data_IF_424286362122
#
_entry.id   IF_424286362122
#
_cell.length_a   1.000
_cell.length_b   1.000
_cell.length_c   1.000
_cell.angle_alpha   90.00
_cell.angle_beta   90.00
_cell.angle_gamma   90.00
#
_symmetry.space_group_name_H-M   'P 1'
#
loop_
_entity.id
_entity.type
_entity.pdbx_description
1 polymer ?
#
# COMPACT_ATOMS: atom_id res chain seq x y z
N UNK A 1 12.16 14.55 -6.92
CA UNK A 1 13.26 13.41 -6.88
C UNK A 1 12.77 11.86 -6.64
N UNK A 2 12.75 11.22 -7.57
CA UNK A 2 12.11 10.25 -7.41
C UNK A 2 12.82 9.10 -5.99
N UNK A 3 11.56 8.88 -5.47
CA UNK A 3 11.54 7.71 -4.29
C UNK A 3 12.16 6.51 -4.57
N UNK A 4 12.74 6.04 -4.61
CA UNK A 4 13.54 4.61 -4.80
C UNK A 4 12.60 3.46 -5.19
N UNK A 5 11.46 3.33 -6.01
CA UNK A 5 11.20 2.43 -6.09
C UNK A 5 12.11 1.11 -7.52
N UNK A 6 12.25 -0.05 -6.61
CA UNK A 6 13.34 -0.86 -7.23
C UNK A 6 12.71 -0.58 -8.95
N UNK A 7 13.53 -0.95 -9.75
CA UNK A 7 13.18 -1.27 -11.24
C UNK A 7 12.44 -2.62 -11.24
N UNK A 8 11.03 -2.47 -12.24
CA UNK A 8 10.25 -4.03 -11.92
C UNK A 8 10.85 -3.91 -13.15
N UNK A 9 11.57 -5.11 -13.39
CA UNK A 9 11.86 -5.63 -15.10
C UNK A 9 10.99 -6.89 -14.95
N UNK A 10 10.65 -7.33 -16.77
CA UNK A 10 9.78 -8.09 -17.13
C UNK A 10 10.74 -8.60 -18.53
N UNK A 11 10.86 -10.00 -18.24
CA UNK A 11 11.66 -11.23 -18.90
C UNK A 11 10.31 -11.46 -20.32
N UNK A 12 10.87 -11.39 -20.76
CA UNK A 12 10.02 -10.88 -22.11
C UNK A 12 10.01 -10.56 -23.65
N UNK A 13 9.52 -10.51 -24.34
CA UNK A 13 10.02 -10.28 -25.85
C UNK A 13 9.74 -8.78 -26.18
N UNK A 14 10.17 -8.05 -26.77
CA UNK A 14 10.09 -6.29 -27.05
C UNK A 14 8.45 -5.82 -27.16
N UNK A 15 8.04 -7.11 -28.09
CA UNK A 15 6.80 -6.68 -28.28
C UNK A 15 5.56 -6.81 -27.42
N UNK A 16 5.81 -7.91 -25.99
CA UNK A 16 5.33 -7.36 -24.80
C UNK A 16 5.67 -6.81 -23.74
N UNK A 17 6.52 -6.16 -23.80
CA UNK A 17 7.37 -4.72 -23.24
C UNK A 17 6.56 -3.60 -23.69
N UNK A 18 6.47 -3.62 -24.89
CA UNK A 18 5.39 -2.37 -25.60
C UNK A 18 4.30 -2.61 -25.08
N UNK A 19 3.66 -3.68 -25.43
CA UNK A 19 1.94 -3.61 -25.01
C UNK A 19 2.20 -3.61 -23.14
N UNK A 20 3.03 -4.11 -22.54
CA UNK A 20 3.01 -3.62 -20.72
C UNK A 20 2.99 -1.84 -20.37
N UNK A 21 4.09 -1.49 -21.75
CA UNK A 21 4.12 0.43 -21.41
C UNK A 21 2.58 0.79 -21.69
N UNK A 22 2.14 0.23 -22.75
CA UNK A 22 0.68 0.82 -23.19
C UNK A 22 -0.63 0.48 -21.94
N UNK A 23 -0.69 -0.55 -21.35
CA UNK A 23 -1.18 -1.16 -20.77
C UNK A 23 -1.20 -0.01 -19.13
N UNK A 24 0.32 0.26 -18.71
CA UNK A 24 0.40 0.83 -17.70
C UNK A 24 -0.03 2.41 -17.89
N UNK A 25 0.31 3.09 -19.18
CA UNK A 25 -0.24 4.48 -19.66
C UNK A 25 -1.82 4.52 -19.71
N UNK A 26 -2.10 3.33 -19.97
CA UNK A 26 -3.71 3.23 -20.08
C UNK A 26 -4.75 3.52 -18.43
N UNK A 27 -3.42 2.72 -17.29
CA UNK A 27 -4.16 1.98 -16.23
C UNK A 27 -4.13 4.01 -15.67
N UNK A 28 -3.06 4.50 -16.21
CA UNK A 28 -2.75 5.77 -15.63
C UNK A 28 -3.62 6.81 -15.99
N UNK A 29 -3.64 6.85 -17.03
CA UNK A 29 -4.30 8.16 -17.52
C UNK A 29 -5.54 7.95 -18.16
N UNK A 30 -6.39 6.32 -17.93
CA UNK A 30 -8.02 6.30 -18.48
C UNK A 30 -8.44 5.73 -17.37
N UNK A 31 -7.87 5.14 -16.59
CA UNK A 31 -8.36 4.22 -15.16
C UNK A 31 -8.08 5.13 -14.04
N UNK A 32 -7.03 6.11 -14.01
CA UNK A 32 -6.95 7.14 -13.27
C UNK A 32 -6.44 6.22 -12.20
N UNK A 33 -5.48 4.79 -12.32
CA UNK A 33 -5.05 4.09 -11.14
C UNK A 33 -3.93 5.00 -10.01
N UNK A 34 -4.05 4.65 -8.51
CA UNK A 34 -2.50 5.32 -8.01
C UNK A 34 -2.03 4.29 -8.26
N UNK A 35 -0.61 5.05 -8.16
CA UNK A 35 0.63 4.86 -8.12
C UNK A 35 1.18 3.59 -7.60
N UNK A 36 0.32 3.37 -6.41
CA UNK A 36 0.58 1.92 -6.01
C UNK A 36 0.11 0.75 -6.13
N UNK A 37 -0.91 1.12 -7.05
CA UNK A 37 -1.82 0.32 -7.68
C UNK A 37 -0.89 -0.44 -9.38
N UNK A 38 -0.65 0.90 -9.78
CA UNK A 38 0.39 0.37 -10.92
C UNK A 38 2.00 -0.55 -10.94
N UNK A 39 2.65 0.26 -9.10
CA UNK A 39 3.22 -0.69 -8.73
C UNK A 39 2.79 -2.13 -8.18
N UNK A 40 1.80 -2.41 -7.74
CA UNK A 40 1.55 -3.58 -7.51
C UNK A 40 1.26 -4.69 -8.45
N UNK A 41 0.65 -4.07 -9.48
CA UNK A 41 0.22 -4.95 -11.06
C UNK A 41 1.05 -4.95 -11.60
N UNK A 42 2.30 -4.17 -11.64
CA UNK A 42 3.40 -4.16 -12.16
C UNK A 42 4.30 -5.30 -11.59
N UNK A 43 4.68 -5.30 -10.53
CA UNK A 43 5.01 -6.64 -9.46
C UNK A 43 4.42 -7.83 -9.72
N UNK A 44 3.39 -8.04 -9.60
CA UNK A 44 2.10 -9.13 -10.35
C UNK A 44 2.95 -9.92 -11.32
N UNK A 45 2.61 -8.99 -12.80
CA UNK A 45 2.95 -9.12 -14.12
C UNK A 45 4.22 -9.42 -14.33
N UNK A 46 5.50 -8.76 -13.59
CA UNK A 46 6.87 -9.15 -13.72
C UNK A 46 6.64 -10.49 -13.00
N UNK A 47 6.47 -11.21 -11.83
CA UNK A 47 6.50 -12.28 -11.09
C UNK A 47 6.00 -13.67 -12.66
N UNK A 48 4.74 -13.09 -12.73
CA UNK A 48 4.13 -14.28 -13.90
C UNK A 48 5.08 -13.76 -15.38
N UNK A 49 5.29 -13.20 -16.14
CA UNK A 49 6.35 -13.57 -16.85
C UNK A 49 7.63 -13.72 -16.57
N UNK A 50 8.31 -14.03 -15.14
CA UNK A 50 9.60 -14.91 -14.72
C UNK A 50 9.00 -15.90 -15.04
N UNK A 51 7.82 -16.64 -14.25
CA UNK A 51 7.51 -18.00 -14.18
C UNK A 51 7.30 -18.26 -15.52
N UNK A 52 6.44 -17.51 -16.57
CA UNK A 52 6.88 -18.72 -17.80
C UNK A 52 7.90 -18.55 -18.59
N UNK A 53 8.75 -17.50 -18.46
CA UNK A 53 10.46 -17.77 -18.66
C UNK A 53 10.92 -19.21 -18.19
N UNK A 54 10.50 -19.19 -17.31
CA UNK A 54 11.07 -20.88 -16.46
C UNK A 54 10.57 -22.00 -17.13
N UNK A 55 8.96 -22.02 -16.89
CA UNK A 55 8.33 -23.00 -17.44
C UNK A 55 7.89 -22.74 -19.40
N UNK A 56 8.17 -22.30 -20.30
CA UNK A 56 8.67 -22.38 -21.58
C UNK A 56 10.45 -22.53 -21.98
N UNK A 57 11.15 -22.05 -21.27
CA UNK A 57 12.63 -22.09 -21.85
C UNK A 57 12.83 -20.74 -22.11
N UNK A 58 12.24 -19.99 -22.53
CA UNK A 58 12.62 -18.96 -23.55
C UNK A 58 11.76 -17.86 -23.02
N UNK A 59 11.71 -16.27 -23.22
CA UNK A 59 11.37 -15.27 -23.08
C UNK A 59 9.76 -15.02 -23.81
N UNK A 60 8.79 -15.32 -23.08
CA UNK A 60 7.23 -15.18 -24.16
C UNK A 60 6.96 -14.08 -24.64
N UNK A 61 6.49 -14.21 -26.42
CA UNK A 61 6.13 -13.40 -27.12
C UNK A 61 4.41 -13.06 -27.23
N UNK A 62 4.01 -12.08 -27.74
CA UNK A 62 2.50 -11.81 -28.06
C UNK A 62 1.51 -13.02 -28.22
N UNK A 63 2.55 -14.05 -28.88
CA UNK A 63 2.04 -15.47 -29.38
C UNK A 63 2.05 -16.89 -28.83
N UNK A 64 2.62 -16.76 -27.72
CA UNK A 64 2.72 -17.37 -26.54
C UNK A 64 1.89 -17.15 -25.67
N UNK A 65 1.79 -16.10 -25.43
CA UNK A 65 0.54 -15.20 -24.32
C UNK A 65 -0.67 -16.20 -24.85
N UNK A 66 -0.91 -15.59 -26.62
CA UNK A 66 -2.51 -16.13 -26.98
C UNK A 66 -2.21 -17.82 -26.77
N UNK A 67 -1.31 -18.88 -26.67
CA UNK A 67 -1.47 -20.04 -27.14
C UNK A 67 -1.39 -20.73 -25.31
N UNK A 68 -1.36 -19.97 -24.69
CA UNK A 68 -1.58 -19.95 -22.94
C UNK A 68 -2.66 -20.86 -22.58
N UNK A 69 -2.60 -22.37 -22.15
CA UNK A 69 -3.52 -22.89 -21.57
C UNK A 69 -4.23 -22.82 -20.15
N UNK A 70 -5.47 -23.33 -19.51
CA UNK A 70 -5.75 -23.09 -18.12
C UNK A 70 -4.51 -23.94 -17.34
N UNK A 71 -3.51 -24.90 -17.73
CA UNK A 71 -3.03 -25.68 -17.24
C UNK A 71 -1.79 -24.25 -17.02
N UNK A 72 -1.27 -23.89 -18.06
CA UNK A 72 -0.46 -23.32 -17.73
C UNK A 72 -0.43 -22.01 -16.13
N UNK A 73 -1.77 -21.39 -16.29
CA UNK A 73 -2.23 -20.46 -15.37
C UNK A 73 -2.27 -21.42 -13.82
N UNK A 74 -2.77 -22.34 -14.14
CA UNK A 74 -2.77 -23.67 -12.58
C UNK A 74 -1.61 -24.19 -12.27
N UNK A 75 -0.33 -23.99 -12.98
CA UNK A 75 1.12 -24.56 -12.75
C UNK A 75 1.32 -23.17 -12.19
N UNK A 76 1.45 -21.99 -12.63
CA UNK A 76 1.65 -20.56 -12.15
C UNK A 76 1.40 -20.51 -10.68
N UNK A 77 -0.32 -20.69 -10.44
CA UNK A 77 -0.53 -20.92 -8.92
C UNK A 77 -0.79 -21.42 -8.23
N UNK A 78 -0.40 -22.91 -8.66
CA UNK A 78 0.72 -23.98 -7.34
C UNK A 78 1.87 -23.32 -7.25
N UNK A 79 2.69 -23.26 -8.10
CA UNK A 79 3.81 -22.39 -8.00
C UNK A 79 3.46 -21.18 -6.68
N UNK A 80 3.07 -20.28 -6.87
CA UNK A 80 2.89 -19.33 -5.83
C UNK A 80 2.64 -19.42 -4.63
N UNK A 81 2.00 -20.71 -4.90
CA UNK A 81 1.03 -21.54 -3.07
C UNK A 81 2.16 -22.20 -2.56
N UNK A 82 2.95 -22.73 -3.35
CA UNK A 82 4.60 -23.60 -2.86
C UNK A 82 5.73 -22.43 -2.71
N UNK A 83 5.32 -21.06 -3.41
CA UNK A 83 6.20 -20.17 -2.77
C UNK A 83 5.65 -19.38 -1.35
N UNK A 84 4.37 -19.69 -0.32
CA UNK A 84 4.19 -19.36 0.20
C UNK A 84 2.92 -18.03 0.08
N UNK A 85 2.76 -17.53 -1.14
CA UNK A 85 1.70 -16.42 -1.05
C UNK A 85 0.29 -16.72 -0.87
N UNK A 86 0.28 -15.74 0.01
CA UNK A 86 -1.45 -15.94 0.66
C UNK A 86 -2.34 -15.85 -0.08
N UNK A 87 -3.62 -16.48 0.04
CA UNK A 87 -4.54 -16.80 -1.03
C UNK A 87 -5.70 -15.11 -1.37
N UNK A 88 -5.32 -14.33 -0.57
CA UNK A 88 -5.57 -12.81 -0.54
C UNK A 88 -4.48 -12.08 -2.18
N UNK A 89 -3.01 -12.15 -1.69
CA UNK A 89 -1.85 -11.62 -2.51
C UNK A 89 -2.36 -12.68 -3.99
N UNK A 90 -2.53 -13.71 -3.74
CA UNK A 90 -3.05 -14.60 -5.21
C UNK A 90 -4.01 -14.18 -5.80
N UNK A 91 -5.18 -13.80 -5.01
CA UNK A 91 -6.59 -13.42 -5.52
C UNK A 91 -6.06 -11.82 -6.54
N UNK A 92 -5.17 -11.52 -5.89
CA UNK A 92 -5.11 -10.03 -6.57
C UNK A 92 -4.05 -9.94 -7.63
N UNK A 93 -3.26 -10.94 -7.68
CA UNK A 93 -2.23 -11.63 -8.79
C UNK A 93 -3.32 -11.69 -10.00
N UNK A 94 -4.10 -12.77 -9.75
CA UNK A 94 -5.07 -13.25 -10.99
C UNK A 94 -5.85 -12.53 -11.27
N UNK A 95 -6.34 -11.30 -10.43
CA UNK A 95 -7.11 -10.01 -10.84
C UNK A 95 -6.42 -8.79 -11.83
N UNK A 96 -4.72 -8.96 -11.58
CA UNK A 96 -4.15 -8.34 -12.15
C UNK A 96 -3.59 -9.15 -13.89
N UNK A 97 -3.77 -10.16 -13.99
CA UNK A 97 -3.38 -10.97 -15.09
C UNK A 97 -4.74 -10.73 -15.94
N UNK A 98 -5.71 -10.78 -14.91
CA UNK A 98 -7.50 -10.95 -16.09
C UNK A 98 -6.86 -9.38 -16.67
N UNK A 99 -7.07 -8.33 -15.73
CA UNK A 99 -6.71 -7.22 -16.31
C UNK A 99 -6.35 -7.03 -17.79
N UNK A 100 -4.92 -7.26 -17.02
CA UNK A 100 -3.78 -7.25 -18.43
C UNK A 100 -4.20 -8.26 -19.75
N UNK A 101 -4.62 -9.15 -19.84
CA UNK A 101 -5.22 -9.94 -20.42
C UNK A 101 -6.59 -9.07 -21.41
N UNK A 102 -7.25 -8.76 -20.67
CA UNK A 102 -8.57 -8.13 -21.45
C UNK A 102 -8.08 -6.31 -21.90
N UNK A 103 -7.08 -6.35 -21.38
CA UNK A 103 -6.31 -5.06 -22.27
C UNK A 103 -5.81 -5.58 -23.46
N UNK A 104 -4.85 -6.05 -23.61
CA UNK A 104 -4.20 -6.91 -24.96
C UNK A 104 -5.58 -7.44 -26.10
N UNK A 105 -7.05 -8.16 -25.49
CA UNK A 105 -7.70 -8.00 -26.06
C UNK A 105 -8.42 -6.91 -26.56
N UNK A 106 -8.96 -6.13 -25.93
CA UNK A 106 -9.16 -4.68 -26.10
C UNK A 106 -8.32 -3.90 -27.17
N UNK A 107 -6.77 -3.94 -27.17
CA UNK A 107 -5.75 -3.56 -27.76
C UNK A 107 -5.60 -4.82 -29.43
N UNK A 108 -6.74 -5.87 -29.26
CA UNK A 108 -6.37 -6.27 -30.83
C UNK A 108 -5.07 -7.61 -30.93
N UNK A 109 -4.28 -7.09 -29.74
CA UNK A 109 -3.07 -7.83 -29.66
C UNK A 109 -3.11 -9.47 -29.28
N UNK A 110 -3.60 -9.71 -28.46
CA UNK A 110 -4.10 -11.27 -27.83
C UNK A 110 -5.27 -11.17 -26.97
N UNK A 111 -5.99 -13.04 -27.98
CA UNK A 111 -7.38 -13.51 -27.46
C UNK A 111 -7.04 -14.37 -26.79
N UNK A 112 -7.26 -14.56 -25.45
CA UNK A 112 -6.74 -15.80 -24.49
C UNK A 112 -8.24 -16.20 -23.61
N UNK A 113 -9.26 -16.94 -24.13
CA UNK A 113 -10.19 -17.26 -23.02
C UNK A 113 -9.49 -18.04 -21.88
N UNK A 114 -8.80 -18.67 -21.72
CA UNK A 114 -8.46 -19.52 -20.55
C UNK A 114 -8.16 -18.99 -19.36
N UNK A 115 -7.70 -17.81 -19.61
CA UNK A 115 -7.48 -17.24 -17.93
C UNK A 115 -9.05 -16.76 -17.73
N UNK A 116 -9.81 -16.23 -18.02
CA UNK A 116 -11.34 -16.25 -17.89
C UNK A 116 -12.19 -17.73 -16.94
N UNK A 117 -11.44 -18.93 -17.16
CA UNK A 117 -12.29 -20.08 -16.86
C UNK A 117 -11.52 -20.22 -15.34
N UNK A 118 -10.24 -19.76 -15.14
CA UNK A 118 -9.18 -19.92 -13.58
C UNK A 118 -10.56 -19.18 -12.83
N UNK A 119 -10.64 -20.04 -11.32
CA UNK A 119 -11.23 -19.54 -10.50
C UNK A 119 -10.30 -19.09 -9.35
N UNK A 120 -10.90 -17.44 -8.92
CA UNK A 120 -9.77 -17.23 -7.98
C UNK A 120 -10.28 -17.70 -6.69
N UNK A 121 -9.39 -18.11 -5.84
CA UNK A 121 -9.23 -18.57 -4.51
C UNK A 121 -9.90 -18.14 -3.76
N UNK A 122 -10.97 -18.90 -2.92
CA UNK A 122 -12.08 -18.72 -1.95
C UNK A 122 -10.86 -17.68 -0.94
N UNK A 123 -11.45 -16.69 -0.66
CA UNK A 123 -10.67 -16.32 1.02
C UNK A 123 -11.52 -15.91 1.52
N UNK A 124 -11.44 -16.64 2.71
CA UNK A 124 -12.17 -16.09 4.57
C UNK A 124 -12.29 -15.15 5.04
N UNK A 125 -13.33 -14.70 4.58
CA UNK A 125 -13.65 -13.17 5.43
C UNK A 125 -13.29 -13.33 6.91
N UNK A 126 -12.39 -12.43 6.83
CA UNK A 126 -11.88 -12.30 8.50
C UNK A 126 -12.60 -11.03 8.56
N UNK A 127 -13.20 -10.92 9.58
CA UNK A 127 -13.84 -10.20 10.65
C UNK A 127 -12.74 -8.85 10.99
N UNK A 128 -12.31 -8.13 10.10
CA UNK A 128 -11.16 -7.04 11.37
C UNK A 128 -11.87 -7.35 12.82
N UNK A 129 -10.81 -7.65 13.59
CA UNK A 129 -10.96 -7.20 15.42
C UNK A 129 -10.65 -5.75 15.18
N UNK A 130 -11.46 -4.99 15.40
CA UNK A 130 -11.50 -3.53 15.70
C UNK A 130 -10.48 -3.44 17.96
N UNK A 131 -10.11 -3.22 17.90
CA UNK A 131 -9.45 -2.46 19.25
C UNK A 131 -10.99 -1.98 20.26
N UNK A 132 -10.99 -2.59 21.13
CA UNK A 132 -11.32 -2.19 21.96
C UNK A 132 -11.06 -0.85 22.65
N UNK A 133 -11.88 0.04 23.11
CA UNK A 133 -11.56 1.29 23.41
C UNK A 133 -10.48 1.29 24.68
N UNK A 134 -10.83 0.40 25.69
CA UNK A 134 -9.79 0.16 26.48
C UNK A 134 -8.31 -0.01 25.96
N UNK A 135 -8.45 -1.17 24.99
CA UNK A 135 -6.89 -1.63 24.23
C UNK A 135 -6.74 -0.57 23.87
N UNK A 136 -7.20 0.50 23.24
CA UNK A 136 -6.75 1.40 22.05
C UNK A 136 -6.06 2.53 23.19
N UNK A 137 -6.75 2.77 24.45
CA UNK A 137 -6.09 3.78 25.62
C UNK A 137 -4.85 3.14 26.25
N UNK A 138 -4.96 2.01 26.46
CA UNK A 138 -3.45 1.09 26.64
C UNK A 138 -2.61 1.09 25.44
N UNK A 139 -2.82 1.46 24.20
CA UNK A 139 -2.03 1.38 23.23
C UNK A 139 -1.40 2.70 23.14
N UNK A 140 -2.07 3.39 23.27
CA UNK A 140 -1.72 5.05 23.35
C UNK A 140 -1.38 5.70 24.42
N UNK A 141 -1.46 4.64 25.42
CA UNK A 141 -0.14 5.00 26.42
C UNK A 141 1.14 4.02 26.81
N UNK A 142 1.16 3.44 25.83
CA UNK A 142 2.44 2.31 25.78
C UNK A 142 3.58 2.58 24.57
N UNK A 143 2.50 3.34 23.24
CA UNK A 143 3.47 3.54 22.11
C UNK A 143 5.07 4.15 22.57
N UNK A 144 5.38 5.03 23.24
CA UNK A 144 6.39 5.94 23.22
C UNK A 144 7.19 4.84 24.55
N UNK A 145 7.12 4.11 25.16
CA UNK A 145 7.73 3.37 25.69
C UNK A 145 8.71 2.41 24.34
N UNK A 146 8.53 2.01 23.14
CA UNK A 146 9.47 1.41 22.42
C UNK A 146 10.09 2.99 21.36
N UNK A 147 10.04 3.58 21.71
CA UNK A 147 10.88 4.79 21.19
C UNK A 147 12.36 4.93 21.47
N UNK A 148 13.18 5.02 20.80
CA UNK A 148 14.56 4.84 21.10
C UNK A 148 15.29 6.49 21.65
N UNK A 149 14.25 7.32 21.52
CA UNK A 149 14.17 8.92 21.65
C UNK A 149 13.27 9.49 22.21
N UNK A 150 13.09 10.72 22.89
CA UNK A 150 11.43 10.67 23.64
C UNK A 150 10.73 11.55 22.51
N UNK A 151 11.25 12.31 21.51
CA UNK A 151 10.75 13.19 20.62
C UNK A 151 9.65 11.89 19.19
N UNK A 152 10.79 10.68 19.65
CA UNK A 152 10.02 9.73 18.79
C UNK A 152 8.77 9.15 19.38
N UNK A 153 8.67 8.99 20.39
CA UNK A 153 7.88 8.62 20.96
C UNK A 153 6.11 9.39 21.68
N UNK A 154 6.41 10.72 21.53
CA UNK A 154 5.81 11.70 20.93
C UNK A 154 5.08 11.75 19.72
N UNK A 155 5.76 11.28 18.79
CA UNK A 155 5.70 11.58 17.37
C UNK A 155 4.73 10.30 17.24
N UNK A 156 4.60 9.22 17.50
CA UNK A 156 3.67 8.04 17.34
C UNK A 156 3.03 8.09 18.24
N UNK A 157 2.50 8.80 19.31
CA UNK A 157 1.82 9.12 20.13
C UNK A 157 0.60 9.84 19.05
N UNK A 158 0.85 11.24 18.86
CA UNK A 158 0.69 12.20 18.12
C UNK A 158 0.28 11.90 16.76
N UNK A 159 0.67 10.76 16.07
CA UNK A 159 0.07 9.96 14.97
C UNK A 159 -0.63 8.90 14.88
N UNK A 160 -0.58 8.19 16.38
CA UNK A 160 -1.79 6.84 17.06
C UNK A 160 -3.17 7.94 17.59
N UNK A 161 -2.94 9.63 17.51
CA UNK A 161 -3.89 10.16 18.28
C UNK A 161 -4.85 10.27 16.90
N UNK A 162 -4.05 10.66 16.04
CA UNK A 162 -4.56 11.15 14.73
C UNK A 162 -5.31 10.19 14.07
N UNK A 163 -4.79 9.25 13.76
CA UNK A 163 -5.24 7.84 13.42
C UNK A 163 -6.37 7.77 13.96
N UNK A 164 -6.69 7.26 15.38
CA UNK A 164 -7.37 6.85 15.98
C UNK A 164 -8.96 8.02 16.22
N UNK A 165 -8.29 8.85 17.01
CA UNK A 165 -9.49 10.09 17.18
C UNK A 165 -9.89 10.89 15.88
N UNK A 166 -8.79 11.02 14.78
CA UNK A 166 -9.60 11.76 13.66
C UNK A 166 -10.07 10.83 12.15
N UNK A 167 -9.77 9.27 12.58
CA UNK A 167 -10.08 8.19 12.04
C UNK A 167 -9.48 8.33 10.31
N UNK A 168 -8.02 8.82 10.29
CA UNK A 168 -7.25 9.04 9.05
C UNK A 168 -6.71 7.67 8.87
N UNK A 169 -6.31 7.10 7.42
CA UNK A 169 -5.57 6.86 6.89
C UNK A 169 -3.76 6.91 7.30
N UNK A 170 -3.55 5.90 7.23
CA UNK A 170 -1.88 6.19 7.54
C UNK A 170 -1.29 6.89 6.48
N UNK A 171 -1.49 6.32 5.54
CA UNK A 171 -1.02 7.56 4.17
C UNK A 171 -1.46 8.90 4.22
N UNK A 172 -3.08 9.42 4.60
CA UNK A 172 -3.57 10.06 4.82
C UNK A 172 -2.31 10.84 5.75
N UNK A 173 -2.41 10.59 7.40
CA UNK A 173 -1.99 11.31 8.13
C UNK A 173 -0.26 11.69 7.68
N UNK A 174 0.36 10.70 7.10
CA UNK A 174 1.68 10.45 6.93
C UNK A 174 1.90 11.51 5.61
N UNK A 175 0.83 12.00 4.85
CA UNK A 175 0.84 12.88 3.50
C UNK A 175 0.40 14.68 4.30
N UNK A 176 0.38 14.37 5.17
CA UNK A 176 0.61 15.76 6.08
C UNK A 176 1.70 16.84 5.91
N UNK A 177 1.83 18.09 5.93
CA UNK A 177 2.80 19.08 6.18
C UNK A 177 2.25 20.11 7.15
N UNK A 178 3.50 20.80 7.62
CA UNK A 178 3.40 21.75 8.69
C UNK A 178 2.26 22.44 8.19
N UNK A 179 2.18 23.03 7.05
CA UNK A 179 0.80 23.92 6.75
C UNK A 179 -0.17 22.89 7.63
N UNK A 180 -0.35 22.01 7.43
CA UNK A 180 -1.62 21.81 7.69
C UNK A 180 -1.92 21.95 9.52
N UNK A 181 -0.83 20.91 9.78
CA UNK A 181 -0.79 21.60 11.53
C UNK A 181 -1.29 22.53 11.96
N UNK A 182 -1.37 24.10 11.28
CA UNK A 182 -1.73 24.97 11.95
C UNK A 182 -3.50 25.17 12.22
N UNK A 183 -3.91 23.92 11.62
CA UNK A 183 -5.29 23.59 11.91
C UNK A 183 -5.79 22.57 12.67
N UNK A 184 -4.68 21.99 13.29
CA UNK A 184 -4.86 21.13 14.32
C UNK A 184 -4.76 21.89 15.61
N UNK A 185 -5.71 22.25 15.80
CA UNK A 185 -5.90 23.02 17.29
C UNK A 185 -7.09 22.69 18.11
N UNK A 186 -7.51 23.20 18.95
CA UNK A 186 -9.12 22.74 19.54
C UNK A 186 -9.75 23.99 18.50
N UNK A 187 -11.00 23.09 18.64
CA UNK A 187 -11.92 23.64 17.30
C UNK A 187 -11.42 24.01 15.91
N UNK A 188 -10.26 23.22 15.78
CA UNK A 188 -9.64 23.25 14.49
C UNK A 188 -10.17 21.89 13.29
N UNK A 189 -10.31 21.99 12.15
CA UNK A 189 -10.19 21.31 11.21
C UNK A 189 -9.80 20.87 9.95
N UNK A 190 -9.65 19.39 9.75
CA UNK A 190 -8.35 19.72 8.59
C UNK A 190 -9.13 18.91 7.40
N UNK A 191 -8.85 19.28 6.28
CA UNK A 191 -9.11 18.72 5.05
C UNK A 191 -8.39 17.38 4.72
N UNK A 192 -8.93 16.74 4.26
CA UNK A 192 -8.16 15.16 3.86
C UNK A 192 -8.83 14.69 2.85
N UNK A 193 -7.91 14.69 1.72
CA UNK A 193 -7.79 14.51 0.29
C UNK A 193 -7.88 12.84 0.27
N UNK A 194 -8.96 12.28 0.36
CA UNK A 194 -9.45 10.89 0.66
C UNK A 194 -9.13 9.95 -1.18
N UNK A 195 -9.76 8.79 -1.34
CA UNK A 195 -8.99 8.18 -2.39
C UNK A 195 -10.09 8.58 -3.51
N UNK A 196 -9.70 8.83 -4.99
CA UNK A 196 -10.48 9.48 -5.96
C UNK A 196 -10.40 10.58 -5.69
N UNK A 197 -9.57 11.73 -5.32
CA UNK A 197 -9.58 12.79 -4.95
C UNK A 197 -11.18 13.66 -4.29
N UNK A 198 -11.80 12.50 -3.30
CA UNK A 198 -12.98 12.88 -2.35
C UNK A 198 -12.02 13.39 -1.32
N UNK A 199 -12.84 14.88 -1.14
CA UNK A 199 -12.62 15.79 -0.02
C UNK A 199 -13.41 15.11 1.50
N UNK A 200 -12.68 14.78 2.65
CA UNK A 200 -13.09 15.22 3.34
C UNK A 200 -13.12 15.72 4.70
N UNK A 201 -13.92 16.92 5.42
CA UNK A 201 -13.60 17.29 6.66
C UNK A 201 -13.77 16.55 7.95
N UNK A 202 -12.38 16.56 8.67
CA UNK A 202 -11.75 15.95 10.42
C UNK A 202 -11.94 16.93 11.35
N UNK A 203 -13.23 17.38 12.34
CA UNK A 203 -12.56 17.62 13.18
C UNK A 203 -11.68 17.31 14.42
N UNK A 204 -11.03 18.75 14.58
CA UNK A 204 -9.92 18.09 15.55
C UNK A 204 -10.50 18.15 17.14
N UNK A 205 -9.96 17.18 17.71
CA UNK A 205 -10.62 16.77 19.40
C UNK A 205 -9.41 17.20 20.21
N UNK A 206 -9.38 17.85 21.42
CA UNK A 206 -8.75 18.51 22.21
C UNK A 206 -7.26 17.40 22.38
N UNK A 207 -7.93 16.50 22.19
CA UNK A 207 -6.34 15.32 22.78
C UNK A 207 -5.63 15.20 21.60
N UNK A 208 -5.88 15.03 19.88
CA UNK A 208 -5.12 15.30 19.11
C UNK A 208 -4.20 16.72 18.72
N UNK A 209 -4.90 17.44 19.38
CA UNK A 209 -4.46 19.04 19.40
C UNK A 209 -3.23 18.85 20.38
N UNK A 210 -3.48 18.48 21.67
CA UNK A 210 -2.49 18.36 23.11
C UNK A 210 -1.50 17.54 22.27
N UNK A 211 -1.36 16.40 21.92
CA UNK A 211 -0.62 14.73 21.60
C UNK A 211 0.09 15.85 20.12
N UNK A 212 0.01 16.38 19.53
CA UNK A 212 0.32 17.32 18.35
C UNK A 212 1.02 18.17 18.76
N UNK A 213 0.94 19.13 19.34
CA UNK A 213 1.33 20.49 20.44
C UNK A 213 2.88 19.85 20.76
N UNK A 214 2.40 18.82 21.70
CA UNK A 214 4.03 18.08 22.64
C UNK A 214 4.97 17.76 21.13
N UNK A 215 4.38 16.72 20.42
CA UNK A 215 5.07 16.26 19.11
C UNK A 215 6.12 16.98 18.64
N UNK A 216 5.25 18.24 18.21
CA UNK A 216 6.07 19.82 17.84
C UNK A 216 7.16 20.51 18.16
N UNK A 217 6.89 20.78 19.50
CA UNK A 217 7.59 21.22 20.51
C UNK A 217 8.91 20.33 20.85
N UNK A 218 8.86 18.85 20.42
CA UNK A 218 9.76 18.10 21.10
C UNK A 218 10.74 17.80 19.51
N UNK A 219 10.03 17.68 18.55
CA UNK A 219 10.60 17.59 17.33
C UNK A 219 11.83 18.08 16.81
N UNK A 220 13.36 17.67 17.09
CA UNK A 220 14.48 18.10 16.49
C UNK A 220 14.49 19.02 14.90
N UNK A 221 13.97 18.80 14.45
CA UNK A 221 14.13 19.16 12.99
C UNK A 221 12.99 20.28 12.25
N UNK A 222 13.54 20.80 11.63
CA UNK A 222 13.16 22.47 10.58
C UNK A 222 11.79 22.19 10.82
N UNK A 223 10.54 22.94 10.72
CA UNK A 223 9.48 22.70 10.69
C UNK A 223 8.67 23.96 9.56
N UNK A 224 9.39 23.73 8.41
CA UNK A 224 8.59 25.24 7.36
C UNK A 224 7.15 24.20 7.11
N UNK A 225 6.65 25.21 6.21
CA UNK A 225 5.47 24.96 5.63
C UNK A 225 5.36 23.53 4.60
N UNK A 226 5.90 23.38 4.01
CA UNK A 226 6.25 22.20 3.11
C UNK A 226 6.79 21.25 3.55
N UNK A 227 7.75 21.28 4.70
CA UNK A 227 8.26 20.18 5.48
C UNK A 227 7.41 19.23 5.80
N UNK A 228 7.21 17.54 5.77
CA UNK A 228 6.76 16.51 6.46
C UNK A 228 6.27 16.58 7.60
N UNK A 229 5.10 16.74 8.36
CA UNK A 229 4.66 16.74 9.22
C UNK A 229 4.70 15.86 10.22
N UNK A 230 4.93 14.40 9.95
CA UNK A 230 5.48 13.23 10.88
C UNK A 230 6.95 13.02 9.60
N UNK A 231 8.00 12.73 11.11
CA UNK A 231 9.36 12.69 10.44
C UNK A 231 9.88 11.65 10.77
N UNK A 232 10.60 10.88 10.13
CA UNK A 232 12.04 9.70 10.37
C UNK A 232 13.02 10.11 11.11
N UNK A 233 13.86 9.42 11.98
CA UNK A 233 14.99 9.84 12.90
C UNK A 233 16.20 10.19 11.84
N UNK A 234 15.74 10.78 10.36
CA UNK A 234 16.60 11.44 10.34
C UNK A 234 15.79 12.61 9.04
N UNK A 235 14.95 13.03 9.31
CA UNK A 235 14.20 14.65 9.36
C UNK A 235 13.75 13.87 7.84
N UNK A 236 13.78 12.87 7.20
CA UNK A 236 12.48 12.87 6.14
C UNK A 236 11.55 12.68 6.56
N UNK A 237 10.59 12.85 5.69
CA UNK A 237 9.15 12.19 5.58
C UNK A 237 8.97 10.89 6.46
N UNK A 238 7.76 10.47 7.18
CA UNK A 238 8.23 9.27 7.79
C UNK A 238 7.34 8.00 6.83
N UNK A 239 8.63 6.90 7.14
CA UNK A 239 7.90 5.76 6.25
C UNK A 239 7.01 4.87 6.84
N UNK A 240 6.01 4.84 6.25
CA UNK A 240 4.87 3.84 6.77
C UNK A 240 5.31 2.56 7.81
N UNK A 241 6.40 2.10 6.50
CA UNK A 241 6.73 0.77 7.13
C UNK A 241 7.61 0.63 8.68
N UNK A 242 8.08 1.53 8.53
CA UNK A 242 8.72 2.07 10.10
C UNK A 242 7.46 1.80 10.97
N UNK A 243 6.45 3.35 11.09
CA UNK A 243 5.38 3.09 12.17
C UNK A 243 4.48 1.73 11.84
N UNK A 244 4.33 0.93 11.43
CA UNK A 244 3.58 -0.40 10.73
C UNK A 244 4.70 -1.74 11.29
N UNK A 245 5.82 -1.63 11.82
CA UNK A 245 6.43 -2.40 12.53
C UNK A 245 6.52 -2.36 13.82
N UNK A 246 6.32 -0.51 14.32
CA UNK A 246 6.51 -0.42 15.79
C UNK A 246 4.84 -0.78 15.78
N UNK A 247 3.77 -1.10 15.24
CA UNK A 247 2.62 -1.23 15.48
C UNK A 247 2.45 -3.11 15.90
N UNK A 248 3.09 -3.17 15.19
CA UNK A 248 3.21 -4.40 15.28
C UNK A 248 3.68 -5.28 16.91
N UNK A 249 4.84 -4.18 16.87
CA UNK A 249 6.08 -4.61 18.17
C UNK A 249 4.95 -4.46 19.27
N UNK A 250 3.71 -3.17 19.65
CA UNK A 250 3.21 -2.87 20.08
C UNK A 250 2.16 -3.81 19.88
N UNK A 251 1.32 -4.41 19.29
CA UNK A 251 0.21 -5.59 19.29
C UNK A 251 0.84 -6.89 20.02
N UNK A 252 1.93 -7.27 19.81
CA UNK A 252 2.61 -8.41 20.47
C UNK A 252 2.74 -7.90 22.09
N UNK A 253 3.47 -6.94 22.37
CA UNK A 253 3.04 -6.66 24.00
C UNK A 253 2.22 -6.49 24.34
N UNK A 254 1.33 -5.67 23.83
CA UNK A 254 -0.27 -6.16 24.54
C UNK A 254 -1.23 -8.04 24.83
N UNK A 255 -0.09 -8.67 23.60
CA UNK A 255 -0.96 -9.69 23.31
C UNK A 255 -2.40 -9.43 22.34
N UNK A 256 -2.15 -8.78 22.16
CA UNK A 256 -3.37 -8.57 20.59
C UNK A 256 -3.43 -9.76 20.01
N UNK A 257 -4.71 -10.37 19.24
CA UNK A 257 -4.35 -10.99 18.22
C UNK A 257 -3.98 -10.88 16.83
N UNK A 258 -3.22 -11.65 16.50
CA UNK A 258 -2.57 -11.44 14.59
C UNK A 258 -3.56 -11.27 13.73
N UNK A 259 -3.62 -10.30 13.08
CA UNK A 259 -5.27 -10.23 12.30
C UNK A 259 -4.94 -11.19 10.82
#
# INVERSE_FOLDING_TARGET
MLSGHRLITFNSEPAVLKAIEDWRNWLQHEKRCSVHTLDGYGRDLSVFLAFLTEHLGFHPGLNDLRKLKTSDFRSYLAKRTTDGLSRTSMARALSTLRNFFKFLERAGLVHNAAIGGIRTPKIPKAIPKALSEEEALEALATIDEFALEPWIGKRDVALMTLLYGGGLRLGEALGLNFLDARNIKPGGALMIMGKGGKQRVVPMLDVIAEAMDEYLQACPYPQNEDDPLFVGARGKRLNPGVFQKQMRSLRIYLGLPET
#
